data_IF_959888541787
#
_entry.id   IF_959888541787
#
_cell.length_a   1.000
_cell.length_b   1.000
_cell.length_c   1.000
_cell.angle_alpha   90.00
_cell.angle_beta   90.00
_cell.angle_gamma   90.00
#
_symmetry.space_group_name_H-M   'P 1'
#
loop_
_entity.id
_entity.type
_entity.pdbx_description
1 polymer ?
#
# COMPACT_ATOMS: atom_id res chain seq x y z
N UNK A 1 21.47 141.21 -28.38
CA UNK A 1 21.92 140.41 -27.41
C UNK A 1 21.00 138.98 -27.63
N UNK A 2 20.14 138.67 -28.32
CA UNK A 2 19.21 137.79 -28.62
C UNK A 2 19.59 136.65 -29.56
N UNK A 3 20.84 137.15 -30.43
CA UNK A 3 20.96 136.32 -31.34
C UNK A 3 21.70 134.99 -31.32
N UNK A 4 22.48 134.80 -30.18
CA UNK A 4 23.10 133.87 -29.84
C UNK A 4 22.17 132.70 -28.89
N UNK A 5 21.06 132.96 -28.11
CA UNK A 5 20.51 132.06 -27.35
C UNK A 5 19.60 131.03 -28.35
N UNK A 6 19.15 131.49 -29.45
CA UNK A 6 18.71 130.32 -30.46
C UNK A 6 19.70 129.38 -30.30
N UNK A 7 20.87 129.34 -30.83
CA UNK A 7 21.69 128.09 -30.88
C UNK A 7 21.87 127.41 -30.14
N UNK A 8 21.78 127.73 -28.62
CA UNK A 8 22.58 127.51 -27.09
C UNK A 8 20.79 126.45 -27.01
N UNK A 9 19.62 127.02 -27.36
CA UNK A 9 18.25 126.04 -27.11
C UNK A 9 18.48 125.44 -28.04
N UNK A 10 18.91 125.17 -29.43
CA UNK A 10 18.25 124.18 -30.02
C UNK A 10 19.55 122.70 -29.86
N UNK A 11 20.93 123.84 -29.05
CA UNK A 11 21.95 122.26 -28.72
C UNK A 11 21.18 121.81 -27.82
N UNK A 12 20.73 122.36 -26.87
CA UNK A 12 20.40 121.55 -25.62
C UNK A 12 19.08 120.80 -25.73
N UNK A 13 17.94 120.85 -26.73
CA UNK A 13 16.98 120.39 -26.80
C UNK A 13 17.60 119.32 -27.69
N UNK A 14 18.80 119.34 -28.70
CA UNK A 14 19.16 118.34 -29.20
C UNK A 14 19.79 117.23 -28.27
N UNK A 15 20.50 117.90 -27.33
CA UNK A 15 20.92 116.86 -26.03
C UNK A 15 20.02 115.90 -25.84
N UNK A 16 18.87 117.44 -25.19
CA UNK A 16 17.89 116.29 -24.05
C UNK A 16 17.28 115.28 -24.94
N UNK A 17 17.14 115.55 -26.19
CA UNK A 17 16.04 114.16 -26.85
C UNK A 17 16.90 113.34 -27.25
N UNK A 18 18.10 113.22 -27.22
CA UNK A 18 19.44 112.47 -27.78
C UNK A 18 19.53 111.52 -26.72
N UNK A 19 19.26 111.81 -25.43
CA UNK A 19 19.46 111.62 -24.12
C UNK A 19 18.39 110.29 -23.77
N UNK A 20 17.29 111.04 -24.13
CA UNK A 20 15.80 110.26 -23.85
C UNK A 20 15.55 109.56 -25.09
N UNK A 21 15.99 109.60 -26.08
CA UNK A 21 16.13 108.63 -27.13
C UNK A 21 17.19 107.53 -26.52
N UNK A 22 18.11 107.88 -26.62
CA UNK A 22 18.81 106.77 -25.89
C UNK A 22 18.85 106.18 -24.84
N UNK A 23 18.18 106.80 -23.28
CA UNK A 23 17.76 105.61 -22.66
C UNK A 23 16.81 104.67 -22.74
N UNK A 24 15.39 105.68 -23.88
CA UNK A 24 14.25 104.54 -24.03
C UNK A 24 14.75 103.73 -24.63
N UNK A 25 15.78 103.38 -25.33
CA UNK A 25 16.55 102.28 -26.39
C UNK A 25 17.19 101.58 -25.38
N UNK A 26 17.83 101.49 -24.37
CA UNK A 26 18.87 101.15 -23.21
C UNK A 26 17.59 100.28 -22.42
N UNK A 27 16.57 101.10 -21.90
CA UNK A 27 16.11 100.59 -20.93
C UNK A 27 14.91 99.14 -21.70
N UNK A 28 14.48 99.65 -22.96
CA UNK A 28 13.86 98.29 -23.68
C UNK A 28 14.97 97.45 -23.78
N UNK A 29 16.23 97.51 -24.52
CA UNK A 29 17.00 96.22 -24.07
C UNK A 29 17.45 95.29 -22.98
N UNK A 30 17.61 96.37 -21.51
CA UNK A 30 17.47 96.12 -20.61
C UNK A 30 16.16 95.20 -19.74
N UNK A 31 14.54 95.57 -20.21
CA UNK A 31 13.68 94.79 -19.95
C UNK A 31 13.51 93.71 -20.69
N UNK A 32 13.67 93.91 -22.00
CA UNK A 32 13.90 92.87 -22.91
C UNK A 32 14.33 91.29 -22.14
N UNK A 33 15.99 91.56 -22.21
CA UNK A 33 16.97 90.67 -21.16
C UNK A 33 16.26 90.29 -20.10
N UNK A 34 15.44 91.03 -19.44
CA UNK A 34 15.25 90.70 -18.04
C UNK A 34 14.13 89.50 -18.17
N UNK A 35 12.89 89.93 -19.45
CA UNK A 35 12.14 89.18 -19.40
C UNK A 35 12.40 87.86 -19.49
N UNK A 36 13.40 87.69 -20.75
CA UNK A 36 14.30 86.60 -21.62
C UNK A 36 15.02 85.98 -20.48
N UNK A 37 15.67 86.57 -19.49
CA UNK A 37 16.43 85.82 -17.75
C UNK A 37 15.02 85.01 -17.35
N UNK A 38 13.61 85.92 -17.18
CA UNK A 38 13.01 85.40 -16.24
C UNK A 38 12.28 84.69 -16.99
N UNK A 39 11.79 84.25 -18.32
CA UNK A 39 10.99 82.57 -18.87
C UNK A 39 12.59 81.55 -18.91
N UNK A 40 13.67 82.12 -18.76
CA UNK A 40 14.55 81.15 -18.98
C UNK A 40 14.71 80.27 -17.31
N UNK A 41 14.22 81.14 -16.51
CA UNK A 41 14.77 80.93 -15.12
C UNK A 41 12.78 79.93 -14.70
N UNK A 42 11.95 80.39 -15.35
CA UNK A 42 10.81 79.61 -15.31
C UNK A 42 10.50 78.11 -15.97
N UNK A 43 11.67 77.84 -16.90
CA UNK A 43 11.57 76.64 -17.48
C UNK A 43 12.44 76.09 -16.86
N UNK A 44 13.80 76.44 -16.45
CA UNK A 44 14.48 75.52 -15.60
C UNK A 44 13.79 75.23 -14.22
N UNK A 45 12.71 76.04 -13.74
CA UNK A 45 12.68 75.59 -12.35
C UNK A 45 11.53 74.35 -13.02
N UNK A 46 10.62 74.59 -13.43
CA UNK A 46 9.59 73.15 -14.46
C UNK A 46 9.98 72.37 -14.81
N UNK A 47 11.09 72.50 -15.50
CA UNK A 47 12.30 70.79 -15.91
C UNK A 47 12.80 70.18 -14.52
N UNK A 48 12.90 71.20 -13.23
CA UNK A 48 13.55 70.92 -12.08
C UNK A 48 12.26 70.42 -11.42
N UNK A 49 11.55 70.80 -11.40
CA UNK A 49 10.29 70.23 -10.94
C UNK A 49 9.93 68.80 -11.40
N UNK A 50 9.46 68.50 -12.67
CA UNK A 50 9.13 67.40 -13.25
C UNK A 50 10.09 66.27 -13.34
N UNK A 51 11.72 66.65 -13.39
CA UNK A 51 13.21 65.76 -12.96
C UNK A 51 12.69 65.21 -11.47
N UNK A 52 12.38 66.18 -10.74
CA UNK A 52 12.08 65.44 -9.44
C UNK A 52 10.71 64.52 -9.47
N UNK A 53 10.16 64.96 -9.55
CA UNK A 53 8.46 64.33 -9.67
C UNK A 53 8.86 62.57 -10.37
N UNK A 54 9.61 62.63 -11.66
CA UNK A 54 10.07 61.36 -11.86
C UNK A 54 11.21 60.95 -11.79
N UNK A 55 12.20 61.39 -10.85
CA UNK A 55 13.16 60.56 -9.86
C UNK A 55 11.97 60.04 -8.52
N UNK A 56 11.23 60.73 -8.20
CA UNK A 56 10.39 60.43 -6.88
C UNK A 56 9.46 59.09 -7.75
N UNK A 57 8.88 59.27 -8.63
CA UNK A 57 8.13 57.69 -9.19
C UNK A 57 9.20 56.76 -9.58
N UNK A 58 10.08 57.08 -9.85
CA UNK A 58 11.31 56.15 -10.52
C UNK A 58 11.53 55.19 -9.04
N UNK A 59 11.87 55.91 -7.96
CA UNK A 59 12.52 55.26 -6.83
C UNK A 59 11.06 54.43 -5.82
N UNK A 60 9.74 54.81 -5.94
CA UNK A 60 9.05 54.49 -5.88
C UNK A 60 8.58 53.39 -6.68
N UNK A 61 8.85 53.16 -8.03
CA UNK A 61 8.78 52.06 -8.88
C UNK A 61 9.95 50.58 -8.47
N UNK A 62 10.72 51.39 -8.31
CA UNK A 62 12.09 50.17 -7.71
C UNK A 62 11.64 49.56 -6.22
N UNK A 63 11.61 50.28 -5.75
CA UNK A 63 10.88 49.99 -4.02
C UNK A 63 10.07 48.84 -4.32
N UNK A 64 8.83 49.26 -5.20
CA UNK A 64 8.27 48.06 -5.26
C UNK A 64 8.17 46.95 -6.19
N UNK A 65 9.23 46.50 -6.86
CA UNK A 65 10.15 45.84 -7.74
C UNK A 65 10.53 45.24 -6.79
N UNK A 66 11.62 45.76 -5.85
CA UNK A 66 12.59 45.44 -4.91
C UNK A 66 11.41 44.90 -3.97
N UNK A 67 10.06 45.01 -3.47
CA UNK A 67 9.39 44.17 -2.48
C UNK A 67 9.02 43.07 -3.30
N UNK A 68 8.68 43.03 -4.37
CA UNK A 68 8.43 41.76 -5.37
C UNK A 68 8.99 41.06 -5.56
N UNK A 69 10.41 41.11 -5.48
CA UNK A 69 11.81 40.14 -5.78
C UNK A 69 11.55 39.58 -4.35
N UNK A 70 11.78 40.18 -3.24
CA UNK A 70 11.54 39.44 -2.26
C UNK A 70 10.68 38.84 -1.60
N UNK A 71 9.47 38.80 -2.07
CA UNK A 71 7.97 37.73 -1.86
C UNK A 71 8.28 36.81 -2.70
N UNK A 72 8.85 36.84 -3.89
CA UNK A 72 9.38 36.32 -5.06
C UNK A 72 10.27 35.18 -4.28
N UNK A 73 11.51 35.69 -3.48
CA UNK A 73 12.40 35.05 -3.56
C UNK A 73 11.89 33.75 -2.10
N UNK A 74 11.08 34.92 -0.99
CA UNK A 74 10.62 33.82 -0.22
C UNK A 74 9.53 32.59 -0.80
N UNK A 75 8.97 33.01 -1.88
CA UNK A 75 8.23 31.98 -2.36
C UNK A 75 9.01 30.55 -2.66
N UNK A 76 10.13 31.38 -3.80
CA UNK A 76 11.19 30.43 -4.14
C UNK A 76 11.81 29.64 -2.94
N UNK A 77 12.18 29.86 -1.81
CA UNK A 77 12.45 29.41 -0.82
C UNK A 77 11.67 28.32 0.02
N UNK A 78 10.60 28.39 -0.13
CA UNK A 78 9.11 28.09 0.23
C UNK A 78 9.15 26.94 -0.60
N UNK A 79 9.25 26.78 -1.70
CA UNK A 79 8.97 25.43 -3.10
C UNK A 79 9.93 24.45 -2.53
N UNK A 80 11.47 25.33 -2.62
CA UNK A 80 12.98 24.42 -2.17
C UNK A 80 12.59 23.70 -1.01
N UNK A 81 12.54 24.14 -0.33
CA UNK A 81 12.14 23.52 0.97
C UNK A 81 11.11 22.58 1.11
N UNK A 82 10.15 22.80 0.44
CA UNK A 82 8.80 21.58 0.50
C UNK A 82 9.88 20.40 -0.64
N UNK A 83 9.66 21.10 -1.64
CA UNK A 83 10.55 19.85 -2.68
C UNK A 83 11.67 19.04 -1.88
N UNK A 84 12.73 19.19 -1.30
CA UNK A 84 13.51 18.68 -0.59
C UNK A 84 12.82 17.63 0.74
N UNK A 85 11.61 18.37 1.26
CA UNK A 85 10.87 17.31 2.33
C UNK A 85 10.44 16.07 1.45
N UNK A 86 9.66 16.98 0.50
CA UNK A 86 8.93 15.48 -0.31
C UNK A 86 9.90 14.61 -0.49
N UNK A 87 11.08 14.88 -1.41
CA UNK A 87 12.39 13.96 -1.71
C UNK A 87 12.78 13.08 -0.54
N UNK A 88 12.64 13.43 0.48
CA UNK A 88 13.09 12.44 1.54
C UNK A 88 12.15 11.70 2.33
N UNK A 89 10.74 11.90 1.65
CA UNK A 89 9.81 10.95 2.27
C UNK A 89 9.68 10.11 0.94
N UNK A 90 9.82 10.44 -0.02
CA UNK A 90 10.23 9.64 -1.11
C UNK A 90 11.14 8.27 -0.76
N UNK A 91 12.68 8.95 -0.73
CA UNK A 91 13.64 8.10 -0.29
C UNK A 91 13.05 7.34 1.07
N UNK A 92 12.47 7.64 2.21
CA UNK A 92 12.41 6.52 2.90
C UNK A 92 11.02 5.59 2.66
N UNK A 93 10.15 5.97 2.04
CA UNK A 93 9.30 4.49 1.27
C UNK A 93 9.82 4.11 0.61
N UNK A 94 10.72 4.50 -0.47
CA UNK A 94 11.41 3.72 -1.54
C UNK A 94 12.26 2.56 -0.31
N UNK A 95 13.10 3.08 0.84
CA UNK A 95 14.15 2.25 1.49
C UNK A 95 12.96 1.22 2.37
N UNK A 96 12.06 1.58 2.60
CA UNK A 96 11.18 0.75 3.48
C UNK A 96 10.65 -0.06 2.49
N UNK A 97 9.88 -0.30 1.19
CA UNK A 97 9.58 -0.87 0.30
C UNK A 97 10.85 -2.34 0.02
N UNK A 98 12.14 -1.71 -0.11
CA UNK A 98 13.50 -2.19 -0.78
C UNK A 98 13.23 -3.33 1.28
N UNK A 99 13.19 -2.76 1.79
CA UNK A 99 13.16 -3.72 3.07
C UNK A 99 12.51 -5.27 3.14
N UNK A 100 11.48 -4.53 2.56
CA UNK A 100 10.20 -5.63 2.98
C UNK A 100 10.29 -6.25 1.91
N UNK A 101 11.03 -5.64 0.41
CA UNK A 101 11.25 -6.74 -0.58
C UNK A 101 11.93 -7.88 -0.25
N UNK A 102 13.43 -7.32 0.29
CA UNK A 102 14.36 -8.22 1.01
C UNK A 102 13.96 -9.21 1.99
N UNK A 103 12.80 -9.15 2.98
CA UNK A 103 12.55 -9.74 4.01
C UNK A 103 11.25 -11.08 3.41
N UNK A 104 10.86 -10.66 2.57
CA UNK A 104 9.94 -11.68 1.61
C UNK A 104 10.64 -12.41 0.37
N UNK A 105 11.58 -12.16 -0.14
CA UNK A 105 12.53 -12.83 -0.52
C UNK A 105 13.43 -13.71 0.42
N UNK A 106 13.56 -13.65 1.54
CA UNK A 106 14.48 -14.46 2.39
C UNK A 106 13.13 -15.62 2.63
N UNK A 107 12.19 -14.85 3.29
CA UNK A 107 10.79 -15.78 3.61
C UNK A 107 10.50 -16.69 2.60
N UNK A 108 10.32 -16.57 1.64
CA UNK A 108 9.98 -17.24 0.55
C UNK A 108 11.16 -18.63 0.16
N UNK A 109 12.41 -18.19 0.27
CA UNK A 109 14.14 -19.09 0.35
C UNK A 109 13.91 -19.80 1.04
N UNK A 110 13.08 -19.54 2.70
CA UNK A 110 12.92 -20.61 3.53
C UNK A 110 12.11 -21.26 3.57
N UNK A 111 10.90 -20.99 2.69
CA UNK A 111 9.68 -22.05 2.55
C UNK A 111 10.40 -23.00 1.52
N UNK A 112 10.52 -22.25 0.55
CA UNK A 112 11.40 -23.18 -0.85
C UNK A 112 12.02 -24.53 -0.08
N UNK A 113 12.98 -23.95 0.58
CA UNK A 113 13.74 -25.15 1.63
C UNK A 113 13.17 -25.62 2.40
N UNK A 114 11.76 -25.61 3.10
CA UNK A 114 10.92 -26.37 3.91
C UNK A 114 10.67 -27.61 3.13
N UNK A 115 9.72 -26.79 1.93
CA UNK A 115 9.33 -27.67 1.07
C UNK A 115 9.89 -28.83 0.14
N UNK A 116 11.67 -28.28 -0.01
CA UNK A 116 12.54 -29.53 -0.63
C UNK A 116 12.63 -30.53 0.25
N UNK A 117 12.59 -30.19 2.06
CA UNK A 117 12.58 -31.61 2.79
C UNK A 117 11.31 -32.43 3.32
N UNK A 118 10.58 -31.36 2.95
CA UNK A 118 9.15 -32.65 2.68
C UNK A 118 8.95 -33.10 1.22
N UNK A 119 9.31 -33.10 -0.10
CA UNK A 119 9.56 -33.06 -0.83
C UNK A 119 10.22 -34.66 -0.68
N UNK A 120 11.36 -34.43 -0.21
CA UNK A 120 12.25 -35.60 -0.06
C UNK A 120 11.87 -36.81 1.29
N UNK A 121 11.47 -36.11 1.82
CA UNK A 121 10.48 -37.39 2.94
C UNK A 121 9.25 -37.49 1.98
N UNK A 122 8.56 -37.35 1.43
CA UNK A 122 7.87 -37.82 0.84
C UNK A 122 8.07 -39.04 -0.08
N UNK A 123 8.99 -38.55 -0.65
CA UNK A 123 9.78 -39.46 -2.08
C UNK A 123 10.39 -40.84 -0.99
N UNK A 124 10.51 -40.76 0.37
CA UNK A 124 11.38 -41.90 1.00
C UNK A 124 9.91 -42.90 1.44
N UNK A 125 8.66 -41.76 1.72
CA UNK A 125 7.51 -42.71 1.94
C UNK A 125 6.79 -43.52 0.58
N UNK A 126 7.14 -43.06 -0.76
CA UNK A 126 7.02 -43.41 -1.83
C UNK A 126 7.61 -45.09 -2.19
N UNK A 127 8.59 -45.15 -1.22
CA UNK A 127 9.28 -46.02 -1.51
C UNK A 127 9.23 -47.33 -0.78
N UNK A 128 8.09 -47.29 0.14
CA UNK A 128 7.36 -48.29 1.63
C UNK A 128 6.56 -48.71 0.12
N UNK A 129 6.55 -50.12 -0.04
CA UNK A 129 5.40 -50.58 -0.76
C UNK A 129 4.35 -50.74 -0.15
N UNK A 130 3.37 -49.63 -0.67
CA UNK A 130 2.05 -49.87 -1.01
C UNK A 130 0.94 -51.12 -0.73
N UNK A 131 2.10 -51.98 -1.35
CA UNK A 131 1.44 -53.48 -1.66
C UNK A 131 1.56 -54.07 -0.24
N UNK A 132 1.57 -53.82 1.30
CA UNK A 132 1.35 -54.16 2.50
C UNK A 132 0.11 -54.71 2.96
N UNK A 133 -1.28 -53.25 2.41
CA UNK A 133 -1.96 -53.30 2.90
C UNK A 133 -3.39 -53.97 2.03
N UNK A 134 -3.02 -54.43 0.75
CA UNK A 134 -3.89 -55.40 -0.29
C UNK A 134 -4.64 -56.14 0.70
N UNK A 135 -5.81 -56.13 0.13
CA UNK A 135 -7.11 -57.42 1.14
C UNK A 135 -6.25 -58.76 0.19
N UNK A 136 -6.14 -59.51 0.96
CA UNK A 136 -5.34 -60.98 0.40
C UNK A 136 -6.75 -62.10 0.68
N UNK A 137 -7.25 -62.16 -0.50
CA UNK A 137 -8.67 -62.56 -0.52
C UNK A 137 -8.32 -64.30 -0.10
N UNK A 138 -7.09 -65.13 0.17
CA UNK A 138 -6.30 -66.41 -0.05
C UNK A 138 -6.25 -66.33 1.35
N UNK A 139 -5.59 -65.71 1.63
CA UNK A 139 -4.72 -65.52 3.46
C UNK A 139 -6.39 -65.45 4.67
N UNK A 140 -7.36 -64.89 4.22
CA UNK A 140 -8.63 -64.48 4.14
C UNK A 140 -9.45 -65.97 4.09
N UNK A 141 -9.52 -66.36 3.30
CA UNK A 141 -9.84 -67.95 2.90
C UNK A 141 -9.29 -68.86 3.66
N UNK A 142 -7.59 -69.37 4.12
CA UNK A 142 -7.57 -69.89 4.59
C UNK A 142 -7.56 -69.80 6.34
N UNK A 143 -7.93 -68.61 6.54
CA UNK A 143 -8.64 -68.33 8.34
C UNK A 143 -9.46 -68.86 8.19
N UNK A 144 -10.59 -68.10 7.29
CA UNK A 144 -11.90 -68.76 8.05
C UNK A 144 -13.03 -69.77 7.21
N UNK A 145 -11.94 -70.15 6.29
CA UNK A 145 -12.20 -71.46 5.31
C UNK A 145 -13.76 -71.12 4.37
N UNK A 146 -13.74 -69.98 4.51
CA UNK A 146 -14.81 -69.27 3.57
C UNK A 146 -14.32 -67.74 2.77
N UNK A 147 -15.11 -67.54 1.48
CA UNK A 147 -14.81 -66.76 0.60
C UNK A 147 -15.06 -65.13 1.15
N UNK A 148 -14.22 -64.57 1.38
CA UNK A 148 -14.72 -62.68 2.00
C UNK A 148 -14.10 -61.96 1.01
N UNK A 149 -15.44 -60.98 0.98
CA UNK A 149 -15.09 -59.68 0.23
C UNK A 149 -14.61 -58.76 0.94
N UNK A 150 -13.48 -57.92 0.22
CA UNK A 150 -12.90 -56.85 0.50
C UNK A 150 -13.87 -56.07 1.12
N UNK A 151 -13.43 -55.54 2.60
CA UNK A 151 -14.91 -54.50 3.20
C UNK A 151 -15.73 -55.37 3.79
N UNK A 152 -15.65 -56.22 3.62
CA UNK A 152 -17.13 -56.94 4.42
C UNK A 152 -17.34 -57.07 5.69
N UNK A 153 -17.65 -56.06 6.34
CA UNK A 153 -18.16 -55.86 7.93
C UNK A 153 -19.01 -57.30 8.56
N UNK A 154 -19.22 -57.85 8.01
CA UNK A 154 -20.07 -59.04 8.62
C UNK A 154 -19.04 -60.13 9.03
N UNK A 155 -17.83 -59.47 8.55
CA UNK A 155 -16.25 -60.35 8.81
C UNK A 155 -16.38 -60.62 10.69
N UNK A 156 -16.83 -59.19 10.83
CA UNK A 156 -16.78 -58.78 12.43
C UNK A 156 -17.69 -59.09 13.46
N UNK A 157 -17.45 -59.90 14.52
CA UNK A 157 -18.11 -60.57 15.28
C UNK A 157 -19.57 -59.70 16.06
N UNK A 158 -20.84 -60.00 15.92
CA UNK A 158 -21.34 -58.87 16.52
C UNK A 158 -22.36 -58.41 15.48
N UNK A 159 -21.49 -58.18 13.96
CA UNK A 159 -21.78 -57.60 12.59
C UNK A 159 -22.54 -58.08 11.94
N UNK A 160 -23.93 -58.31 11.84
CA UNK A 160 -24.82 -58.59 11.27
C UNK A 160 -24.72 -58.16 9.84
N UNK A 161 -25.65 -58.82 8.54
CA UNK A 161 -26.16 -58.24 7.44
C UNK A 161 -26.97 -56.72 7.34
N UNK A 162 -27.66 -56.93 8.11
CA UNK A 162 -28.29 -55.40 8.83
C UNK A 162 -27.83 -54.48 9.42
N UNK A 163 -26.47 -54.81 10.28
CA UNK A 163 -26.00 -53.66 10.90
C UNK A 163 -24.88 -53.15 9.81
N UNK A 164 -24.35 -53.91 9.21
CA UNK A 164 -23.67 -53.51 8.01
C UNK A 164 -24.21 -52.68 6.99
N UNK A 165 -25.33 -52.81 6.41
CA UNK A 165 -26.60 -51.74 5.61
C UNK A 165 -26.42 -50.81 6.13
N UNK A 166 -26.79 -50.73 7.81
CA UNK A 166 -26.95 -49.41 8.90
C UNK A 166 -25.71 -49.06 8.76
N UNK A 167 -24.84 -49.18 8.88
CA UNK A 167 -23.19 -49.20 8.64
C UNK A 167 -22.51 -48.23 7.48
N UNK A 168 -23.09 -48.64 6.33
CA UNK A 168 -23.16 -48.02 4.95
C UNK A 168 -23.62 -47.07 5.03
N UNK A 169 -24.86 -46.93 5.06
CA UNK A 169 -26.04 -45.94 5.04
C UNK A 169 -25.54 -44.71 5.73
N UNK A 170 -24.65 -44.78 6.81
CA UNK A 170 -23.90 -43.99 7.50
C UNK A 170 -22.40 -43.17 7.06
N UNK A 171 -22.22 -43.87 6.06
CA UNK A 171 -20.23 -43.23 5.91
C UNK A 171 -19.35 -44.65 6.36
N UNK A 172 -19.90 -45.90 7.07
CA UNK A 172 -18.89 -46.49 7.85
C UNK A 172 -18.91 -48.00 6.71
N UNK A 173 -18.22 -47.59 5.59
CA UNK A 173 -18.83 -48.84 4.34
C UNK A 173 -17.20 -49.46 4.50
N UNK A 174 -15.89 -49.51 5.02
CA UNK A 174 -14.87 -50.14 4.86
C UNK A 174 -14.43 -49.97 6.25
N UNK A 175 -13.21 -51.47 6.14
CA UNK A 175 -13.09 -52.03 7.74
C UNK A 175 -11.57 -50.90 8.14
N UNK A 176 -10.88 -50.03 7.21
CA UNK A 176 -10.87 -48.70 7.81
C UNK A 176 -11.49 -48.17 8.63
N UNK A 177 -12.33 -47.68 8.25
CA UNK A 177 -13.11 -46.40 9.16
C UNK A 177 -14.04 -46.99 9.60
N UNK A 178 -14.50 -48.27 9.90
CA UNK A 178 -14.88 -49.11 11.07
C UNK A 178 -14.26 -48.83 12.44
N UNK A 179 -12.71 -49.05 12.07
CA UNK A 179 -11.60 -49.09 13.15
C UNK A 179 -10.89 -47.69 13.49
N UNK A 180 -11.69 -46.78 12.65
CA UNK A 180 -10.93 -45.66 12.92
C UNK A 180 -12.70 -45.03 13.96
N UNK A 181 -13.53 -45.62 13.54
CA UNK A 181 -14.86 -44.88 13.83
C UNK A 181 -14.96 -45.28 15.53
N UNK A 182 -15.27 -44.18 16.27
CA UNK A 182 -14.44 -44.45 18.01
C UNK A 182 -16.51 -45.09 18.18
N UNK A 183 -16.23 -46.20 19.60
CA UNK A 183 -17.31 -46.84 20.24
C UNK A 183 -18.72 -46.13 20.61
N UNK A 184 -18.76 -44.57 20.41
CA UNK A 184 -19.78 -43.72 20.73
C UNK A 184 -20.53 -43.93 19.91
N UNK A 185 -19.94 -43.54 18.59
CA UNK A 185 -20.73 -43.26 17.29
C UNK A 185 -21.25 -44.69 16.82
N UNK A 186 -20.46 -45.20 16.90
CA UNK A 186 -21.34 -46.47 16.63
C UNK A 186 -22.24 -46.86 17.48
N UNK A 187 -22.65 -46.63 18.83
CA UNK A 187 -23.71 -46.59 19.37
C UNK A 187 -24.36 -45.67 19.28
N UNK A 188 -24.16 -44.19 18.79
CA UNK A 188 -25.28 -43.66 18.20
C UNK A 188 -26.08 -44.04 17.09
N UNK A 189 -24.70 -44.66 16.03
CA UNK A 189 -26.17 -45.14 14.63
C UNK A 189 -26.55 -46.31 14.70
N UNK A 190 -26.28 -47.39 15.91
CA UNK A 190 -27.03 -48.14 16.68
C UNK A 190 -28.60 -48.04 16.61
N UNK A 191 -28.28 -46.70 17.62
CA UNK A 191 -29.38 -46.38 18.51
C UNK A 191 -30.67 -45.42 17.22
N UNK A 192 -30.40 -44.33 16.46
CA UNK A 192 -30.78 -44.37 14.90
C UNK A 192 -31.45 -45.66 14.55
N UNK A 193 -30.98 -46.70 14.35
CA UNK A 193 -31.35 -47.40 13.63
C UNK A 193 -32.61 -48.47 14.04
N UNK A 194 -33.00 -47.76 15.43
CA UNK A 194 -34.01 -48.72 16.03
C UNK A 194 -33.49 -49.74 17.34
N UNK A 195 -34.35 -49.96 18.30
CA UNK A 195 -34.22 -51.00 19.67
C UNK A 195 -33.82 -51.77 19.30
N UNK A 196 -34.14 -52.97 18.05
CA UNK A 196 -33.54 -54.25 17.77
C UNK A 196 -32.02 -53.91 17.84
N UNK A 197 -31.61 -52.72 17.45
CA UNK A 197 -29.90 -53.12 17.23
C UNK A 197 -28.80 -52.87 18.65
N UNK A 198 -29.69 -51.87 19.18
CA UNK A 198 -28.88 -51.76 20.84
C UNK A 198 -28.44 -52.36 21.25
N UNK A 199 -28.83 -54.22 21.40
CA UNK A 199 -28.74 -55.64 22.45
C UNK A 199 -27.31 -55.84 21.81
N UNK A 200 -26.73 -54.85 20.44
CA UNK A 200 -25.46 -55.63 20.37
C UNK A 200 -24.08 -54.41 21.03
N UNK A 201 -23.33 -55.09 21.20
CA UNK A 201 -22.16 -54.45 22.05
C UNK A 201 -21.04 -54.14 21.05
N UNK A 202 -20.66 -52.81 20.86
CA UNK A 202 -19.70 -52.41 19.83
C UNK A 202 -18.36 -52.34 20.55
N UNK A 203 -18.16 -52.47 21.57
CA UNK A 203 -16.77 -52.13 22.13
C UNK A 203 -15.77 -53.17 21.35
N UNK A 204 -15.43 -54.05 20.50
CA UNK A 204 -14.81 -54.81 20.62
C UNK A 204 -14.65 -54.48 18.65
N UNK A 205 -15.08 -53.76 18.24
CA UNK A 205 -16.33 -53.95 16.79
C UNK A 205 -14.64 -53.49 15.96
N UNK A 206 -14.76 -51.99 16.61
CA UNK A 206 -13.22 -51.21 15.92
C UNK A 206 -12.23 -51.97 15.40
N UNK A 207 -11.59 -53.14 17.05
CA UNK A 207 -10.49 -53.83 16.82
C UNK A 207 -10.15 -54.39 15.37
N UNK A 208 -11.70 -55.51 15.40
CA UNK A 208 -11.78 -56.47 14.60
C UNK A 208 -11.49 -55.84 13.60
N UNK A 209 -11.76 -55.15 13.16
CA UNK A 209 -12.02 -54.12 11.70
C UNK A 209 -10.76 -53.83 11.57
N UNK A 210 -9.73 -53.19 12.35
CA UNK A 210 -8.64 -53.37 12.23
C UNK A 210 -7.53 -54.47 12.01
N UNK A 211 -7.82 -55.37 12.53
CA UNK A 211 -7.13 -56.52 12.25
C UNK A 211 -7.45 -56.98 10.92
N UNK A 212 -9.11 -57.15 10.12
CA UNK A 212 -9.50 -56.99 8.84
C UNK A 212 -8.39 -56.47 8.02
N UNK A 213 -8.69 -55.00 8.15
CA UNK A 213 -7.96 -53.77 7.07
C UNK A 213 -6.12 -54.32 7.15
N UNK A 214 -5.72 -55.01 8.16
CA UNK A 214 -4.20 -55.24 8.52
C UNK A 214 -3.68 -56.71 8.03
N UNK A 215 -5.30 -57.09 7.44
CA UNK A 215 -4.97 -58.60 6.71
C UNK A 215 -4.19 -59.95 7.71
N UNK A 216 -4.59 -59.07 8.97
CA UNK A 216 -3.92 -60.58 10.39
C UNK A 216 -5.54 -61.17 10.11
N UNK A 217 -5.89 -61.92 9.54
CA UNK A 217 -6.52 -62.71 9.40
C UNK A 217 -6.56 -63.69 10.91
N UNK A 218 -5.46 -64.43 10.94
CA UNK A 218 -5.12 -65.45 11.98
C UNK A 218 -5.45 -65.41 12.95
N UNK A 219 -5.29 -64.00 13.35
CA UNK A 219 -5.02 -63.10 14.51
C UNK A 219 -6.12 -62.46 15.12
N UNK A 220 -7.28 -62.23 14.17
CA UNK A 220 -8.56 -62.26 14.01
C UNK A 220 -9.47 -63.39 14.40
N UNK A 221 -9.17 -64.68 13.72
CA UNK A 221 -9.49 -65.52 14.08
C UNK A 221 -9.72 -65.97 15.60
N UNK A 222 -8.29 -66.21 15.81
CA UNK A 222 -7.80 -66.18 17.01
C UNK A 222 -8.42 -65.58 18.43
N UNK A 223 -8.91 -64.84 18.06
CA UNK A 223 -9.44 -63.55 18.85
C UNK A 223 -10.18 -63.93 19.37
N UNK A 224 -11.18 -63.85 18.12
CA UNK A 224 -12.84 -63.93 18.19
C UNK A 224 -13.15 -65.28 18.48
N UNK A 225 -12.21 -66.45 18.54
CA UNK A 225 -12.60 -67.72 19.39
C UNK A 225 -12.45 -67.66 20.40
N UNK A 226 -11.50 -66.37 21.05
CA UNK A 226 -11.49 -66.08 22.72
C UNK A 226 -12.06 -65.36 22.97
N UNK A 227 -13.41 -64.88 22.13
CA UNK A 227 -14.40 -63.55 22.87
C UNK A 227 -15.67 -64.39 23.70
N UNK A 228 -16.15 -64.51 24.10
CA UNK A 228 -17.80 -64.72 24.81
C UNK A 228 -18.47 -63.70 23.75
N UNK A 229 -19.26 -64.24 22.54
CA UNK A 229 -20.32 -63.27 22.03
C UNK A 229 -19.91 -61.72 21.42
N UNK A 230 -18.48 -61.59 21.11
CA UNK A 230 -18.51 -60.48 20.81
C UNK A 230 -17.39 -59.56 21.72
N UNK A 231 -17.65 -60.28 23.19
CA UNK A 231 -17.29 -59.53 24.52
C UNK A 231 -16.00 -59.92 25.06
N UNK A 232 -14.76 -59.18 25.66
CA UNK A 232 -13.49 -59.83 26.02
C UNK A 232 -14.24 -60.56 27.35
N UNK A 233 -13.29 -61.55 27.56
CA UNK A 233 -13.40 -62.56 28.85
C UNK A 233 -12.96 -61.65 29.73
N UNK A 234 -13.84 -61.01 31.05
CA UNK A 234 -13.78 -60.48 32.04
C UNK A 234 -12.37 -61.66 33.19
#
# INVERSE_FOLDING_TARGET
MLCWIIPIIVGLICALLGYLLGRNCVCKKLDDCESIRESMRKDFEKERSDFGKMKTELEAKLKNKENQVLELQTKVDNCESLRKNMLNDFERERSDFQKIQFDLEEKLKSKENEIFGFQSQIKELEKTPITAFLFNEEAARLAFGKKIKEDDLTIVEGIGPKIQELFKENGISTWKILSETSVERLKEILTIGGDRFIIHNPGTWSRQAELAYQGKWQELKEWQDFLVGGVEPS
#
